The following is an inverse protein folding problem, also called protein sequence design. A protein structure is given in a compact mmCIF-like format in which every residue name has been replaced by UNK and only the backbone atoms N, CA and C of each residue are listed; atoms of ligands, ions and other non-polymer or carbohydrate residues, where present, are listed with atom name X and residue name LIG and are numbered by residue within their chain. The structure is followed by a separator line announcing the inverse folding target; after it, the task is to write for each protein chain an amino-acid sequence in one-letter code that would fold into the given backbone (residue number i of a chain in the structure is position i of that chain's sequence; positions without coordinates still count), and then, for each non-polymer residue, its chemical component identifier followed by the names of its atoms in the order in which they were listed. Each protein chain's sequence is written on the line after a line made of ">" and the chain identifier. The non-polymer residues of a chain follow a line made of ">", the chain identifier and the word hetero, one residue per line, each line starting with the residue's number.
data_IF_529616188557
#
_entry.id   IF_529616188557
#
_cell.length_a   1.000
_cell.length_b   1.000
_cell.length_c   1.000
_cell.angle_alpha   90.00
_cell.angle_beta   90.00
_cell.angle_gamma   90.00
#
_symmetry.space_group_name_H-M   'P 1'
#
loop_
_entity.id
_entity.type
_entity.pdbx_description
1 polymer ?
#
# COMPACT_ATOMS: atom_id res chain seq x y z
N UNK A 1 -0.77 6.14 -22.90
CA UNK A 1 -0.07 7.39 -22.55
C UNK A 1 -1.10 8.09 -22.17
N UNK A 2 -1.71 9.44 -22.84
CA UNK A 2 -1.76 10.34 -22.23
C UNK A 2 -3.31 10.10 -21.41
N UNK A 3 -4.25 9.23 -21.38
CA UNK A 3 -5.19 8.54 -20.76
C UNK A 3 -4.24 7.53 -19.33
N UNK A 4 -3.26 7.20 -19.41
CA UNK A 4 -2.49 6.39 -18.33
C UNK A 4 -2.16 7.59 -17.19
N UNK A 5 -1.55 8.80 -17.31
CA UNK A 5 -0.90 10.11 -17.09
C UNK A 5 -1.78 10.65 -16.51
N UNK A 6 -2.86 10.81 -16.64
CA UNK A 6 -3.93 11.54 -16.13
C UNK A 6 -4.73 10.90 -15.32
N UNK A 7 -4.50 9.65 -15.44
CA UNK A 7 -5.40 8.81 -14.39
C UNK A 7 -4.14 8.44 -13.42
N UNK A 8 -3.02 8.21 -13.21
CA UNK A 8 -2.37 8.43 -12.27
C UNK A 8 -1.99 9.18 -11.85
N UNK A 9 -1.90 10.82 -12.32
CA UNK A 9 -2.49 12.07 -11.54
C UNK A 9 -3.46 12.18 -10.82
N UNK A 10 -4.70 11.80 -11.34
CA UNK A 10 -5.82 11.65 -10.84
C UNK A 10 -5.90 10.73 -9.54
N UNK A 11 -5.87 9.28 -9.38
CA UNK A 11 -5.64 8.63 -8.49
C UNK A 11 -4.36 9.22 -7.43
N UNK A 12 -3.62 9.86 -7.92
CA UNK A 12 -2.35 10.45 -6.91
C UNK A 12 -2.79 11.58 -6.07
N UNK A 13 -3.88 12.78 -6.92
CA UNK A 13 -4.75 13.41 -5.82
C UNK A 13 -5.87 13.04 -4.95
N UNK A 14 -6.72 12.14 -5.53
CA UNK A 14 -7.27 11.11 -5.01
C UNK A 14 -6.79 10.37 -3.63
N UNK A 15 -5.35 9.61 -3.76
CA UNK A 15 -4.90 8.66 -2.57
C UNK A 15 -4.59 10.27 -1.91
N UNK A 16 -4.03 11.52 -2.22
CA UNK A 16 -3.83 12.88 -1.36
C UNK A 16 -4.78 13.69 -0.34
N UNK A 17 -5.93 13.69 -1.11
CA UNK A 17 -7.55 14.10 -0.33
C UNK A 17 -8.08 12.92 0.68
N UNK A 18 -7.85 11.96 0.34
CA UNK A 18 -8.36 10.48 1.21
C UNK A 18 -7.46 10.90 2.60
N UNK A 19 -5.68 10.69 2.31
CA UNK A 19 -4.74 10.72 3.49
C UNK A 19 -4.70 12.00 4.23
N UNK A 20 -5.37 13.26 3.84
CA UNK A 20 -5.61 14.55 4.41
C UNK A 20 -6.73 14.63 5.08
N UNK A 21 -8.21 13.96 5.02
CA UNK A 21 -8.83 13.98 5.42
C UNK A 21 -8.66 12.35 6.48
N UNK A 22 -7.71 11.26 6.41
CA UNK A 22 -7.79 10.24 7.31
C UNK A 22 -6.65 11.05 8.63
N UNK A 23 -7.70 10.25 9.68
CA UNK A 23 -7.12 10.17 11.48
C UNK A 23 -6.07 9.06 11.50
N UNK A 24 -4.72 9.56 11.36
CA UNK A 24 -3.59 8.62 11.33
C UNK A 24 -3.65 8.21 13.48
N UNK A 25 -4.41 9.63 14.09
CA UNK A 25 -4.49 8.87 15.33
C UNK A 25 -4.81 7.88 15.92
N UNK A 26 -6.52 7.85 15.30
CA UNK A 26 -7.56 6.86 15.59
C UNK A 26 -7.10 5.27 15.40
N UNK A 27 -6.73 5.71 13.60
CA UNK A 27 -5.87 3.94 13.28
C UNK A 27 -4.56 3.61 14.46
N UNK A 28 -3.85 4.42 15.05
CA UNK A 28 -2.78 3.78 15.76
C UNK A 28 -3.21 3.43 17.28
N UNK A 29 -4.58 4.04 17.49
CA UNK A 29 -5.30 3.15 18.89
C UNK A 29 -6.35 2.55 18.31
N UNK A 30 -6.74 1.74 17.09
CA UNK A 30 -7.31 0.38 17.00
C UNK A 30 -6.08 -0.36 16.10
N UNK A 31 -5.07 -0.10 16.07
CA UNK A 31 -3.98 -0.96 15.42
C UNK A 31 -4.04 -2.85 15.87
N UNK A 32 -4.45 -2.63 17.25
CA UNK A 32 -4.39 -4.80 16.74
C UNK A 32 -5.42 -5.52 16.31
N UNK A 33 -6.87 -4.57 16.32
CA UNK A 33 -7.91 -4.87 15.77
C UNK A 33 -7.71 -4.90 14.13
N UNK A 34 -7.28 -3.88 13.81
CA UNK A 34 -6.86 -3.88 12.55
C UNK A 34 -6.03 -4.74 12.05
N UNK A 35 -4.45 -5.13 12.62
CA UNK A 35 -3.84 -6.12 12.18
C UNK A 35 -4.40 -7.75 12.31
N UNK A 36 -5.46 -7.59 13.30
CA UNK A 36 -5.91 -9.17 13.11
C UNK A 36 -6.85 -9.37 11.81
N UNK A 37 -7.70 -8.42 11.83
CA UNK A 37 -8.28 -8.63 10.14
C UNK A 37 -7.47 -8.40 8.97
N UNK A 38 -6.26 -7.67 9.03
CA UNK A 38 -5.62 -7.92 8.29
C UNK A 38 -4.91 -9.04 7.83
N UNK A 39 -4.54 -9.65 8.91
CA UNK A 39 -3.97 -10.88 8.62
C UNK A 39 -4.58 -11.97 8.50
N UNK A 40 -5.68 -11.87 9.20
CA UNK A 40 -6.85 -12.64 8.96
C UNK A 40 -7.48 -12.97 7.32
N UNK A 41 -7.59 -11.77 6.72
CA UNK A 41 -7.83 -11.55 5.40
C UNK A 41 -6.79 -11.70 4.17
N UNK A 42 -5.67 -11.89 4.85
CA UNK A 42 -4.11 -11.99 3.80
C UNK A 42 -4.06 -13.42 4.11
N UNK A 43 -3.69 -14.43 5.11
CA UNK A 43 -3.91 -15.45 5.38
C UNK A 43 -4.67 -16.64 4.38
N UNK A 44 -5.86 -15.96 3.96
CA UNK A 44 -7.00 -16.83 3.61
C UNK A 44 -6.62 -17.00 2.10
N UNK A 45 -6.87 -15.86 1.68
CA UNK A 45 -5.96 -15.82 -0.10
C UNK A 45 -4.85 -16.54 -0.44
N UNK A 46 -3.88 -15.73 0.71
CA UNK A 46 -2.64 -16.48 0.07
C UNK A 46 -2.57 -18.13 0.24
N UNK A 47 -3.36 -19.06 1.23
CA UNK A 47 -3.70 -20.80 1.19
C UNK A 47 -4.22 -20.88 -0.13
N UNK A 48 -5.20 -20.08 -0.49
CA UNK A 48 -5.98 -20.26 -1.77
C UNK A 48 -4.48 -20.45 -2.83
N UNK A 49 -4.15 -19.67 -2.81
CA UNK A 49 -2.77 -19.16 -3.56
C UNK A 49 -1.70 -20.08 -3.99
N UNK A 50 -1.40 -20.77 -2.38
CA UNK A 50 -0.76 -21.87 -2.46
C UNK A 50 -1.29 -23.06 -3.47
N UNK A 51 -2.73 -23.20 -2.61
CA UNK A 51 -3.33 -24.86 -3.21
C UNK A 51 -3.75 -24.51 -4.43
N UNK A 52 -3.95 -23.21 -5.49
CA UNK A 52 -4.48 -23.08 -6.51
C UNK A 52 -2.72 -23.52 -7.20
N UNK A 53 -1.53 -23.21 -7.07
CA UNK A 53 -0.65 -23.42 -7.54
C UNK A 53 0.05 -25.05 -7.45
N UNK A 54 -0.10 -25.82 -6.29
CA UNK A 54 0.04 -27.20 -6.39
C UNK A 54 -1.12 -27.99 -7.55
N UNK A 55 -1.78 -27.60 -7.46
CA UNK A 55 -3.12 -28.02 -8.34
C UNK A 55 -2.73 -28.02 -9.76
N UNK A 56 -2.20 -26.79 -9.89
CA UNK A 56 -1.50 -26.61 -11.68
C UNK A 56 -0.07 -27.36 -11.72
N UNK A 57 0.91 -27.32 -10.73
CA UNK A 57 1.99 -28.03 -10.56
C UNK A 57 1.46 -29.65 -10.71
N UNK A 58 0.62 -30.15 -10.26
CA UNK A 58 0.12 -31.54 -10.47
C UNK A 58 -0.49 -31.69 -12.27
N UNK A 59 -0.83 -31.10 -12.62
CA UNK A 59 -1.84 -30.91 -13.70
C UNK A 59 -0.49 -30.45 -14.90
N UNK A 60 0.73 -29.91 -14.77
CA UNK A 60 1.84 -29.31 -15.87
C UNK A 60 2.68 -30.33 -16.13
N UNK A 61 2.77 -31.10 -15.10
CA UNK A 61 4.35 -31.97 -14.99
C UNK A 61 5.61 -31.16 -15.56
N UNK A 62 5.66 -29.85 -15.03
CA UNK A 62 6.81 -28.61 -15.37
C UNK A 62 7.27 -28.38 -13.91
N UNK A 63 8.70 -28.85 -13.99
CA UNK A 63 9.46 -28.60 -12.85
C UNK A 63 9.69 -27.03 -13.28
N UNK A 64 9.28 -25.75 -11.87
CA UNK A 64 9.25 -24.50 -12.05
C UNK A 64 10.73 -24.99 -11.18
N UNK A 65 11.52 -24.08 -11.67
CA UNK A 65 13.09 -23.96 -10.58
C UNK A 65 13.10 -22.70 -9.58
N UNK A 66 11.84 -21.87 -9.49
CA UNK A 66 11.58 -21.22 -8.35
C UNK A 66 10.20 -21.47 -7.93
N UNK A 67 9.66 -22.30 -7.46
CA UNK A 67 8.77 -22.54 -6.60
C UNK A 67 8.07 -21.75 -5.76
N UNK A 68 8.99 -21.18 -4.83
CA UNK A 68 9.09 -20.39 -3.61
C UNK A 68 8.37 -18.53 -4.37
N UNK A 69 9.12 -18.35 -5.40
CA UNK A 69 8.92 -17.29 -5.83
C UNK A 69 7.15 -16.87 -6.50
N UNK A 70 7.41 -18.08 -7.39
CA UNK A 70 5.65 -18.47 -7.74
C UNK A 70 4.57 -17.93 -6.62
N UNK A 71 4.75 -18.88 -5.53
CA UNK A 71 3.92 -18.80 -4.88
C UNK A 71 3.67 -17.99 -3.95
N UNK A 72 4.89 -17.11 -3.32
CA UNK A 72 5.10 -15.71 -2.83
C UNK A 72 3.89 -14.64 -3.89
N UNK A 73 4.21 -14.45 -5.04
CA UNK A 73 4.21 -13.60 -5.71
C UNK A 73 2.51 -14.04 -6.48
N UNK A 74 1.94 -15.36 -6.28
CA UNK A 74 0.75 -15.93 -6.63
C UNK A 74 -0.47 -15.14 -5.20
N UNK A 75 0.49 -15.88 -4.22
CA UNK A 75 0.01 -15.43 -2.85
C UNK A 75 -0.14 -13.91 -2.14
N UNK A 76 0.81 -13.28 -2.62
CA UNK A 76 0.62 -12.09 -2.60
C UNK A 76 -0.54 -10.94 -3.58
N UNK A 77 -0.63 -11.20 -5.16
CA UNK A 77 -1.14 -10.99 -6.07
C UNK A 77 -2.88 -11.33 -5.31
N UNK A 78 -3.03 -12.31 -4.91
CA UNK A 78 -4.38 -12.77 -4.37
C UNK A 78 -5.09 -11.54 -2.97
N UNK A 79 -4.03 -11.49 -2.48
CA UNK A 79 -4.17 -10.89 -1.44
C UNK A 79 -4.04 -9.38 -1.02
N UNK A 80 -3.70 -9.24 -1.84
CA UNK A 80 -3.39 -6.97 -1.97
C UNK A 80 -5.05 -6.58 -2.42
N UNK A 81 -5.32 -5.62 -1.49
CA UNK A 81 -6.82 -5.13 -1.74
C UNK A 81 -5.74 -3.69 -1.76
N UNK A 82 -7.06 -2.95 -2.79
CA UNK A 82 -6.13 -1.60 -3.31
C UNK A 82 -7.13 -0.83 -2.02
N UNK A 83 -6.10 0.01 -0.94
CA UNK A 83 -6.99 0.79 -0.33
C UNK A 83 -7.96 2.26 -0.86
N UNK A 84 -7.22 2.52 -1.77
CA UNK A 84 -7.78 3.58 -2.52
C UNK A 84 -9.02 3.55 -2.88
N UNK A 85 -9.61 2.33 -3.39
CA UNK A 85 -10.93 1.99 -4.19
C UNK A 85 -11.86 1.96 -2.23
N UNK A 86 -11.07 1.11 -1.39
CA UNK A 86 -12.05 0.91 -0.20
C UNK A 86 -11.97 2.47 0.70
N UNK A 87 -11.26 3.61 0.30
CA UNK A 87 -12.02 4.70 0.64
C UNK A 87 -12.64 5.27 0.20
N UNK A 88 -12.66 5.61 -0.94
CA UNK A 88 -13.71 5.92 -1.98
C UNK A 88 -14.93 5.18 -1.27
N UNK A 89 -15.38 3.89 -1.31
CA UNK A 89 -16.45 3.07 -1.09
C UNK A 89 -16.99 3.54 -0.09
N UNK A 90 -16.04 3.92 1.15
CA UNK A 90 -16.62 4.12 2.95
C UNK A 90 -16.73 5.50 2.38
N UNK A 91 -16.33 6.57 1.49
CA UNK A 91 -16.67 7.67 1.51
C UNK A 91 -18.01 8.26 0.77
N UNK A 92 -18.41 7.07 0.07
CA UNK A 92 -19.98 6.54 -1.01
C UNK A 92 -20.87 6.53 0.04
N UNK A 93 -20.66 5.22 1.16
CA UNK A 93 -21.40 4.88 1.57
C UNK A 93 -21.11 5.53 3.53
N UNK A 94 -22.45 6.73 2.78
CA UNK A 94 -22.53 7.75 4.31
C UNK A 94 -23.50 7.26 5.14
N UNK A 95 -23.68 5.75 5.37
CA UNK A 95 -24.04 5.50 6.73
C UNK A 95 -23.33 4.21 7.39
N UNK A 96 -21.72 4.34 6.69
CA UNK A 96 -20.82 2.98 7.92
C UNK A 96 -20.75 3.82 9.29
N UNK A 97 -20.52 3.21 10.25
CA UNK A 97 -20.29 4.02 11.34
C UNK A 97 -18.55 4.15 11.24
N UNK A 98 -18.37 5.80 11.61
CA UNK A 98 -17.22 5.93 11.86
C UNK A 98 -16.31 5.14 12.42
N UNK A 99 -16.53 4.24 13.69
CA UNK A 99 -15.50 3.19 14.04
C UNK A 99 -15.40 2.14 13.14
N UNK A 100 -16.45 1.43 12.64
CA UNK A 100 -16.24 0.61 11.35
C UNK A 100 -15.11 1.06 10.44
N UNK A 101 -15.51 1.95 9.25
CA UNK A 101 -14.72 2.93 8.60
C UNK A 101 -13.60 2.82 9.15
N UNK A 102 -12.86 3.76 10.12
CA UNK A 102 -11.86 3.59 10.53
C UNK A 102 -11.15 2.10 10.87
N UNK A 103 -11.64 1.31 11.12
CA UNK A 103 -10.94 -0.40 11.33
C UNK A 103 -10.58 -0.85 10.00
N UNK A 104 -11.67 -0.09 9.10
CA UNK A 104 -11.07 -1.04 7.61
C UNK A 104 -10.33 -0.20 6.94
N UNK A 105 -9.98 0.82 7.04
CA UNK A 105 -9.28 1.72 6.55
C UNK A 105 -7.88 1.58 7.24
N UNK A 106 -7.76 1.85 8.67
CA UNK A 106 -6.36 0.82 9.19
C UNK A 106 -6.16 -0.44 8.60
N UNK A 107 -6.80 -1.40 8.74
CA UNK A 107 -6.89 -2.55 8.05
C UNK A 107 -6.31 -2.84 6.68
N UNK A 108 -6.44 -1.99 5.41
CA UNK A 108 -6.22 -2.20 4.32
C UNK A 108 -5.01 -1.26 4.07
N UNK A 109 -5.00 -0.02 4.63
CA UNK A 109 -3.29 0.40 5.07
C UNK A 109 -2.56 -0.57 5.39
N UNK A 110 -2.33 -1.30 6.58
CA UNK A 110 -1.47 -2.41 6.79
C UNK A 110 -1.38 -3.38 5.96
N UNK A 111 -2.47 -4.03 5.46
CA UNK A 111 -2.32 -4.67 4.45
C UNK A 111 -1.78 -3.98 3.15
N UNK A 112 -1.55 -3.12 2.62
CA UNK A 112 -0.90 -2.59 1.41
C UNK A 112 0.68 -2.93 1.93
N UNK A 113 1.23 -1.76 2.86
CA UNK A 113 2.24 -1.83 3.49
C UNK A 113 2.79 -3.38 3.72
N UNK A 114 2.13 -4.10 4.31
CA UNK A 114 2.52 -5.83 4.27
C UNK A 114 2.41 -6.33 2.48
N UNK A 115 1.93 -6.15 1.80
CA UNK A 115 2.13 -6.43 0.31
C UNK A 115 3.18 -6.19 -0.64
N UNK A 116 3.70 -4.46 -0.38
CA UNK A 116 4.41 -3.88 -0.77
C UNK A 116 5.91 -4.24 -0.42
N UNK A 117 6.26 -4.76 0.69
CA UNK A 117 7.20 -5.55 1.94
C UNK A 117 7.28 -7.10 1.25
N UNK A 118 6.01 -8.25 0.89
CA UNK A 118 6.12 -9.09 0.71
C UNK A 118 6.79 -9.13 -1.13
N UNK A 119 6.26 -8.39 -1.93
CA UNK A 119 6.40 -8.51 -2.98
C UNK A 119 7.90 -7.90 -3.36
N UNK A 120 8.46 -6.88 -2.32
CA UNK A 120 9.97 -6.93 -2.87
C UNK A 120 10.61 -8.06 -2.07
N UNK A 121 10.29 -8.93 -1.25
CA UNK A 121 11.42 -9.99 -1.12
C UNK A 121 11.04 -11.26 -2.12
N UNK A 122 9.77 -11.05 -2.89
CA UNK A 122 9.60 -12.39 -4.14
C UNK A 122 9.58 -11.53 -5.14
N UNK A 123 10.71 -10.17 -5.44
CA UNK A 123 11.46 -9.96 -6.42
C UNK A 123 12.64 -10.25 -6.02
N UNK A 124 12.99 -10.24 -4.94
CA UNK A 124 14.60 -10.37 -4.36
C UNK A 124 15.04 -12.19 -4.68
N UNK A 125 13.61 -13.12 -4.21
CA UNK A 125 14.40 -14.36 -4.29
C UNK A 125 13.92 -14.31 -5.55
N UNK A 126 13.81 -14.06 -6.63
CA UNK A 126 13.46 -14.20 -8.19
C UNK A 126 14.77 -14.00 -8.52
N UNK A 127 15.39 -13.15 -8.63
CA UNK A 127 17.20 -12.40 -9.06
C UNK A 127 18.05 -13.29 -8.33
N UNK A 128 17.74 -14.40 -7.38
CA UNK A 128 18.96 -15.56 -6.98
C UNK A 128 19.59 -16.33 -7.68
N UNK A 129 19.96 -15.73 -8.89
CA UNK A 129 20.82 -17.05 -9.55
C UNK A 129 22.24 -15.83 -10.28
N UNK A 130 22.57 -14.84 -9.99
CA UNK A 130 23.99 -13.98 -9.77
C UNK A 130 23.37 -12.62 -8.58
N UNK A 131 22.44 -12.25 -7.70
CA UNK A 131 22.66 -10.82 -6.98
C UNK A 131 21.88 -10.70 -5.51
N UNK A 132 22.16 -11.87 -4.90
CA UNK A 132 21.85 -11.54 -3.68
C UNK A 132 22.46 -10.38 -3.04
N UNK A 133 23.09 -9.16 -3.41
CA UNK A 133 23.44 -7.75 -2.62
C UNK A 133 22.34 -6.91 -3.41
N UNK A 134 21.50 -7.09 -4.83
CA UNK A 134 20.68 -6.61 -5.17
C UNK A 134 19.58 -6.38 -4.80
N UNK A 135 19.16 -7.07 -3.96
CA UNK A 135 18.27 -7.50 -3.02
C UNK A 135 18.04 -6.86 -1.65
N UNK A 136 18.95 -6.48 -1.27
CA UNK A 136 19.28 -5.66 0.28
C UNK A 136 19.50 -4.27 -0.42
N UNK A 137 20.05 -4.05 -1.37
CA UNK A 137 19.73 -2.49 -1.86
C UNK A 137 18.72 -1.81 -2.13
N UNK A 138 17.49 -2.95 -2.80
CA UNK A 138 16.59 -2.31 -3.27
C UNK A 138 15.97 -1.88 -1.92
N UNK A 139 16.12 -3.26 -0.61
CA UNK A 139 15.62 -2.77 0.69
C UNK A 139 15.94 -1.69 1.39
N UNK A 140 17.19 -1.82 1.35
CA UNK A 140 17.87 -0.35 1.80
C UNK A 140 17.61 0.83 1.65
N UNK A 141 17.46 1.20 -0.13
CA UNK A 141 16.94 2.30 -0.47
C UNK A 141 15.35 2.38 -0.37
N UNK A 142 15.09 1.10 -0.19
CA UNK A 142 12.88 1.77 -0.09
C UNK A 142 12.81 2.56 1.50
N UNK A 143 13.94 1.59 2.17
CA UNK A 143 13.97 2.47 3.61
C UNK A 143 14.68 3.85 3.91
N UNK A 144 15.86 3.87 3.32
CA UNK A 144 15.79 5.24 3.27
C UNK A 144 14.78 6.42 2.82
N UNK A 145 14.45 5.81 1.21
CA UNK A 145 13.83 6.73 0.88
C UNK A 145 12.42 6.83 1.32
N UNK A 146 11.96 5.81 2.24
CA UNK A 146 10.83 6.58 3.04
C UNK A 146 11.27 7.32 4.61
N UNK A 147 12.18 7.34 5.05
CA UNK A 147 12.52 7.93 6.17
C UNK A 147 13.03 9.65 5.22
N UNK A 148 13.51 9.55 4.40
CA UNK A 148 14.14 10.64 3.51
C UNK A 148 12.41 11.64 3.33
N UNK A 149 11.61 10.98 3.05
CA UNK A 149 10.16 11.54 2.82
C UNK A 149 9.44 11.69 3.97
N UNK A 150 9.64 11.02 5.12
CA UNK A 150 9.01 11.48 6.40
C UNK A 150 9.76 12.68 6.91
N UNK A 151 11.40 12.91 6.61
CA UNK A 151 12.26 13.50 7.21
C UNK A 151 12.61 14.99 6.52
N UNK A 152 12.01 14.79 5.21
CA UNK A 152 12.04 16.15 4.40
C UNK A 152 10.42 17.06 4.43
N UNK A 153 9.30 15.77 4.18
CA UNK A 153 8.08 16.30 3.48
C UNK A 153 6.87 16.38 4.87
N UNK A 154 7.13 15.73 5.75
CA UNK A 154 6.32 16.27 7.06
C UNK A 154 6.73 17.80 7.75
N UNK A 155 8.30 18.15 7.69
CA UNK A 155 8.82 19.34 8.17
C UNK A 155 8.23 20.22 7.32
N UNK A 156 8.39 19.99 5.71
CA UNK A 156 7.94 21.03 4.80
C UNK A 156 6.67 21.38 4.87
N UNK A 157 5.82 20.30 5.03
CA UNK A 157 4.19 20.91 5.06
C UNK A 157 3.73 21.31 6.09
N UNK A 158 4.47 20.67 7.44
CA UNK A 158 4.21 21.70 9.05
C UNK A 158 4.73 23.08 8.51
N UNK A 159 5.81 23.27 7.81
CA UNK A 159 6.44 25.20 7.81
C UNK A 159 5.37 25.67 7.21
N UNK A 160 5.01 24.81 5.77
CA UNK A 160 4.43 25.76 4.29
C UNK A 160 3.11 25.74 5.48
N UNK A 161 2.46 25.19 6.39
CA UNK A 161 0.99 25.17 7.17
C UNK A 161 0.98 26.75 8.24
N UNK A 162 2.73 26.73 8.85
CA UNK A 162 3.02 27.90 9.78
C UNK A 162 3.12 28.92 8.40
N UNK A 163 2.94 29.12 7.74
CA UNK A 163 3.27 30.15 6.67
C UNK A 163 1.82 30.55 6.24
N UNK A 164 0.82 30.02 6.66
CA UNK A 164 -0.33 30.03 5.99
C UNK A 164 -1.00 31.02 6.92
N UNK A 165 -1.46 32.35 6.94
CA UNK A 165 -2.59 32.72 7.72
C UNK A 165 -4.00 31.79 8.03
N UNK A 166 -4.11 31.49 9.13
CA UNK A 166 -6.07 30.96 9.15
C UNK A 166 -6.67 32.04 8.54
N UNK A 167 -7.49 31.66 7.56
CA UNK A 167 -8.77 32.10 6.75
C UNK A 167 -8.57 32.57 5.27
N UNK A 168 -7.77 32.33 4.36
CA UNK A 168 -7.54 32.76 3.22
C UNK A 168 -7.03 31.59 2.42
N UNK A 169 -7.90 31.57 1.52
CA UNK A 169 -7.86 30.84 0.09
C UNK A 169 -6.77 30.04 -0.33
N UNK A 170 -6.20 28.71 0.11
CA UNK A 170 -4.54 28.14 -0.57
C UNK A 170 -5.08 28.40 -1.74
N UNK A 171 -3.78 29.30 -2.20
CA UNK A 171 -3.98 29.08 -3.68
C UNK A 171 -3.50 27.97 -4.65
N UNK A 172 -4.30 27.63 -5.61
CA UNK A 172 -4.13 26.54 -6.55
C UNK A 172 -2.70 26.26 -6.80
N UNK A 173 -1.90 27.33 -6.68
CA UNK A 173 -0.84 27.12 -6.95
C UNK A 173 0.17 26.09 -6.34
N UNK A 174 0.01 26.45 -4.68
CA UNK A 174 0.21 25.30 -3.93
C UNK A 174 0.10 23.93 -3.84
N UNK A 175 -0.97 24.19 -3.99
CA UNK A 175 -2.23 22.73 -4.18
C UNK A 175 -1.29 21.64 -5.50
N UNK A 176 -0.97 22.52 -6.92
CA UNK A 176 -0.77 21.95 -7.79
C UNK A 176 1.50 21.70 -7.66
N UNK A 177 2.57 21.99 -6.53
CA UNK A 177 3.11 21.94 -6.39
C UNK A 177 3.76 20.53 -5.30
N UNK A 178 2.44 20.33 -4.58
CA UNK A 178 2.43 19.33 -3.02
C UNK A 178 2.43 17.97 -4.06
N UNK A 179 1.52 17.49 -5.60
CA UNK A 179 1.22 16.55 -5.96
C UNK A 179 1.90 16.33 -7.36
#
# INVERSE_FOLDING_TARGET
>A
MVLETMANIGLLYFLFLIGVEMDLAVIHRTRRKALAIAIGGMILPFIIGISFFFILQQKSHTSTKNKATVILFLGVALSVTAFPILARILAELKLLSPNIARIAMASALINDVCAWILLAIAIALAENDTTSMAALWVIVSSIAFMVCCIFLVRPLVTWMMKRTPEGEAISEFYLSCLV
#
